data_IF_515372807661
#
_entry.id   IF_515372807661
#
_cell.length_a   1.000
_cell.length_b   1.000
_cell.length_c   1.000
_cell.angle_alpha   90.00
_cell.angle_beta   90.00
_cell.angle_gamma   90.00
#
_symmetry.space_group_name_H-M   'P 1'
#
loop_
_entity.id
_entity.type
_entity.pdbx_description
1 polymer ?
#
# COMPACT_ATOMS: atom_id res chain seq x y z
N UNK A 1 5.01 24.17 -6.03
CA UNK A 1 5.74 22.67 -5.85
C UNK A 1 7.20 23.14 -5.80
N UNK A 2 8.31 22.55 -4.84
CA UNK A 2 9.51 23.00 -4.90
C UNK A 2 10.30 22.32 -5.84
N UNK A 3 11.16 22.67 -6.64
CA UNK A 3 12.10 22.48 -8.12
C UNK A 3 13.06 21.22 -7.38
N UNK A 4 12.66 20.60 -7.78
CA UNK A 4 13.94 18.94 -7.93
C UNK A 4 15.00 19.51 -8.71
N UNK A 5 16.19 19.64 -7.61
CA UNK A 5 17.57 20.36 -8.07
C UNK A 5 18.42 19.24 -8.23
N UNK A 6 18.22 17.93 -8.30
CA UNK A 6 18.88 16.81 -8.84
C UNK A 6 19.30 16.79 -9.87
N UNK A 7 20.47 16.37 -10.59
CA UNK A 7 20.85 16.22 -11.58
C UNK A 7 20.24 15.32 -12.05
N UNK A 8 19.47 14.79 -13.49
CA UNK A 8 19.18 13.65 -13.99
C UNK A 8 20.08 12.31 -13.30
N UNK A 9 20.92 12.31 -13.67
CA UNK A 9 21.86 10.87 -13.42
C UNK A 9 22.02 10.45 -11.74
N UNK A 10 21.40 11.64 -10.78
CA UNK A 10 21.45 11.61 -9.45
C UNK A 10 20.09 10.99 -9.38
N UNK A 11 19.03 11.60 -10.00
CA UNK A 11 17.81 10.99 -9.98
C UNK A 11 18.31 9.56 -9.96
N UNK A 12 18.78 9.31 -11.43
CA UNK A 12 18.40 7.72 -12.06
C UNK A 12 19.50 6.98 -11.23
N UNK A 13 20.74 6.97 -10.60
CA UNK A 13 21.32 6.45 -9.74
C UNK A 13 20.00 5.95 -8.14
N UNK A 14 19.40 6.86 -7.88
CA UNK A 14 18.65 6.99 -6.44
C UNK A 14 17.84 5.86 -6.97
N UNK A 15 17.26 6.03 -8.39
CA UNK A 15 15.69 5.27 -8.68
C UNK A 15 16.50 3.25 -8.75
N UNK A 16 17.86 3.31 -9.13
CA UNK A 16 18.36 1.89 -9.55
C UNK A 16 18.73 1.49 -7.81
N UNK A 17 19.34 2.16 -6.99
CA UNK A 17 19.48 2.21 -5.68
C UNK A 17 18.05 1.20 -4.76
N UNK A 18 17.15 2.07 -5.05
CA UNK A 18 15.97 1.83 -4.33
C UNK A 18 15.21 0.37 -5.47
N UNK A 19 15.58 0.58 -6.28
CA UNK A 19 15.04 -1.07 -6.78
C UNK A 19 15.71 -2.21 -6.65
N UNK A 20 17.39 -2.02 -6.35
CA UNK A 20 18.04 -3.07 -5.88
C UNK A 20 17.89 -3.64 -4.55
N UNK A 21 17.24 -1.80 -3.42
CA UNK A 21 17.03 -2.10 -1.94
C UNK A 21 15.79 -3.43 -2.09
N UNK A 22 14.59 -2.98 -3.11
CA UNK A 22 13.78 -3.70 -3.03
C UNK A 22 13.84 -5.36 -3.05
N UNK A 23 14.42 -5.45 -4.52
CA UNK A 23 15.08 -7.12 -4.91
C UNK A 23 15.51 -7.97 -3.94
N UNK A 24 16.91 -6.84 -3.32
CA UNK A 24 17.85 -7.45 -2.34
C UNK A 24 17.14 -8.21 -0.94
N UNK A 25 15.85 -7.06 -0.34
CA UNK A 25 15.63 -6.90 1.21
C UNK A 25 14.11 -7.07 0.97
N UNK A 26 13.50 -6.89 -0.51
CA UNK A 26 12.23 -7.06 0.41
C UNK A 26 11.29 -7.95 -0.61
N UNK A 27 11.98 -8.47 -2.04
CA UNK A 27 11.33 -9.68 -2.76
C UNK A 27 11.62 -11.08 -2.00
N UNK A 28 12.95 -11.24 -1.20
CA UNK A 28 12.98 -12.60 -0.56
C UNK A 28 12.14 -12.86 0.85
N UNK A 29 11.51 -11.43 1.09
CA UNK A 29 10.34 -11.41 2.18
C UNK A 29 9.23 -11.54 1.97
N UNK A 30 9.01 -11.73 0.46
CA UNK A 30 7.39 -12.10 0.18
C UNK A 30 7.82 -13.40 -0.43
N UNK A 31 6.79 -14.70 -0.46
CA UNK A 31 6.92 -15.92 -1.45
C UNK A 31 6.48 -15.53 -3.01
N UNK A 32 6.13 -14.29 -2.76
CA UNK A 32 5.85 -13.96 -4.15
C UNK A 32 5.84 -11.83 -4.62
N UNK A 33 6.53 -11.72 -5.75
CA UNK A 33 6.02 -10.33 -5.84
C UNK A 33 6.50 -10.14 -7.13
N UNK A 34 5.38 -9.04 -8.09
CA UNK A 34 5.06 -9.12 -9.53
C UNK A 34 5.69 -8.09 -9.93
N UNK A 35 5.47 -8.28 -11.11
CA UNK A 35 6.19 -7.08 -12.26
C UNK A 35 5.90 -5.91 -11.86
N UNK A 36 7.26 -4.95 -12.17
CA UNK A 36 7.15 -3.40 -12.12
C UNK A 36 6.20 -2.94 -10.81
N UNK A 37 7.18 -3.61 -9.52
CA UNK A 37 6.70 -2.58 -7.83
C UNK A 37 7.31 -1.47 -8.04
N UNK A 38 6.76 -0.55 -7.88
CA UNK A 38 7.10 0.95 -7.22
C UNK A 38 7.16 1.37 -5.67
N UNK A 39 8.22 0.68 -5.57
CA UNK A 39 8.73 0.77 -3.66
C UNK A 39 9.58 2.09 -3.64
N UNK A 40 8.71 3.09 -3.00
CA UNK A 40 9.28 4.70 -2.02
C UNK A 40 9.75 4.34 -1.10
N UNK A 41 10.93 4.80 -1.22
CA UNK A 41 11.85 4.63 0.85
C UNK A 41 11.81 3.46 1.30
N UNK A 42 11.92 2.34 0.10
CA UNK A 42 11.70 0.49 0.66
C UNK A 42 12.15 0.36 1.99
N UNK A 43 13.77 1.02 2.39
CA UNK A 43 14.03 1.19 4.06
C UNK A 43 13.51 1.23 5.05
N UNK A 44 11.71 1.98 4.58
CA UNK A 44 10.74 2.18 6.01
C UNK A 44 9.77 0.89 5.72
N UNK A 45 9.85 0.00 4.74
CA UNK A 45 8.59 -0.86 4.47
C UNK A 45 9.21 -2.20 5.21
N UNK A 46 7.93 -3.12 6.51
CA UNK A 46 8.39 -3.87 6.86
C UNK A 46 7.76 -5.20 6.26
N UNK A 47 7.99 -6.35 5.88
CA UNK A 47 7.61 -7.21 5.33
C UNK A 47 8.33 -8.34 6.30
N UNK A 48 6.82 -9.13 7.26
CA UNK A 48 7.35 -10.41 7.82
C UNK A 48 6.75 -11.46 7.61
N UNK A 49 7.04 -13.01 7.93
CA UNK A 49 6.29 -13.74 8.22
C UNK A 49 6.26 -14.44 6.96
N UNK A 50 5.36 -15.62 6.83
CA UNK A 50 5.37 -16.51 5.35
C UNK A 50 3.83 -16.03 4.48
N UNK A 51 3.88 -16.45 3.69
CA UNK A 51 2.90 -16.85 2.67
C UNK A 51 2.19 -15.30 2.51
N UNK A 52 3.17 -14.39 2.24
CA UNK A 52 2.92 -13.26 1.69
C UNK A 52 2.97 -12.92 0.11
N UNK A 53 2.11 -12.71 -0.51
CA UNK A 53 1.90 -12.38 -2.02
C UNK A 53 1.58 -11.05 -2.19
N UNK A 54 2.41 -10.45 -3.26
CA UNK A 54 2.24 -9.22 -4.15
C UNK A 54 2.05 -9.07 -5.21
N UNK A 55 1.34 -8.53 -5.82
CA UNK A 55 1.17 -8.60 -7.31
C UNK A 55 1.75 -7.73 -8.33
N UNK A 56 1.21 -7.70 -9.18
CA UNK A 56 2.02 -6.88 -10.23
C UNK A 56 1.60 -5.29 -9.88
N UNK A 57 2.90 -4.47 -10.30
CA UNK A 57 2.47 -2.86 -10.42
C UNK A 57 2.06 -2.53 -8.99
N UNK A 58 2.43 -2.60 -8.01
CA UNK A 58 2.15 -2.78 -6.56
C UNK A 58 3.01 -1.54 -6.49
N UNK A 59 2.58 -0.20 -6.00
CA UNK A 59 2.99 0.90 -5.56
C UNK A 59 2.98 0.98 -4.17
N UNK A 60 4.30 0.71 -2.82
CA UNK A 60 4.23 0.95 -1.50
C UNK A 60 5.50 2.18 -1.46
N UNK A 61 4.40 3.18 -0.35
CA UNK A 61 5.08 4.30 -0.52
C UNK A 61 5.66 4.23 1.35
N UNK A 62 6.69 4.22 1.99
CA UNK A 62 7.78 4.22 3.27
C UNK A 62 7.79 5.61 3.54
N UNK A 63 7.87 6.00 5.05
CA UNK A 63 8.24 6.93 5.55
C UNK A 63 8.73 7.00 6.39
N UNK A 64 9.92 7.63 7.09
CA UNK A 64 10.30 7.14 8.85
C UNK A 64 9.39 7.63 9.65
N UNK A 65 8.54 8.39 9.75
CA UNK A 65 7.44 8.37 10.75
C UNK A 65 6.52 7.38 10.71
N UNK A 66 5.78 6.77 9.23
CA UNK A 66 5.02 6.05 9.66
C UNK A 66 5.22 4.87 8.61
N UNK A 67 5.80 3.39 8.85
CA UNK A 67 6.42 2.96 8.19
C UNK A 67 4.99 1.74 7.79
N UNK A 68 5.16 1.46 6.64
CA UNK A 68 4.32 0.19 6.19
C UNK A 68 4.76 -1.02 6.76
N UNK A 69 3.83 -1.53 7.26
CA UNK A 69 4.27 -2.88 7.86
C UNK A 69 3.05 -4.03 7.57
N UNK A 70 3.71 -5.18 6.90
CA UNK A 70 2.74 -6.49 6.07
C UNK A 70 3.28 -7.69 6.66
N UNK A 71 2.55 -8.15 7.65
CA UNK A 71 2.87 -9.13 8.85
C UNK A 71 1.96 -10.47 9.02
N UNK A 72 2.53 -11.46 9.32
CA UNK A 72 1.89 -12.39 9.03
C UNK A 72 2.48 -13.07 10.62
N UNK A 73 1.87 -13.55 10.90
CA UNK A 73 1.65 -13.81 12.49
C UNK A 73 0.80 -14.76 12.52
N UNK A 74 0.95 -16.25 12.24
CA UNK A 74 -0.26 -17.29 12.48
C UNK A 74 0.38 -18.03 13.36
N UNK A 75 -1.26 -18.81 13.85
CA UNK A 75 -0.65 -19.73 15.22
C UNK A 75 0.29 -20.98 15.28
N UNK A 76 0.95 -20.79 14.17
CA UNK A 76 2.62 -21.88 13.29
C UNK A 76 3.22 -21.20 12.86
N UNK A 77 4.85 -21.26 12.67
CA UNK A 77 5.41 -20.69 11.29
C UNK A 77 5.20 -20.91 10.09
N UNK A 78 4.14 -21.82 9.77
CA UNK A 78 3.89 -21.66 8.39
C UNK A 78 2.32 -21.63 8.13
N UNK A 79 1.21 -21.24 9.16
CA UNK A 79 0.34 -20.64 8.87
C UNK A 79 -0.22 -19.21 8.90
N UNK A 80 -1.22 -18.59 8.05
CA UNK A 80 -1.58 -17.45 7.92
C UNK A 80 -1.55 -17.14 6.88
N UNK A 81 -1.91 -15.90 5.56
CA UNK A 81 -1.51 -15.80 4.40
C UNK A 81 -1.83 -14.12 4.38
N UNK A 82 -1.15 -13.68 3.41
CA UNK A 82 -1.58 -12.27 3.09
C UNK A 82 -1.42 -12.47 1.61
N UNK A 83 -2.53 -12.23 1.00
CA UNK A 83 -2.42 -12.17 -0.20
C UNK A 83 -2.72 -10.61 -0.86
N UNK A 84 -1.99 -9.69 -1.81
CA UNK A 84 -2.53 -8.40 -2.22
C UNK A 84 -2.42 -8.61 -3.51
N UNK A 85 -3.78 -8.39 -4.16
CA UNK A 85 -3.20 -7.95 -5.74
C UNK A 85 -2.97 -7.16 -6.46
N UNK A 86 -2.69 -6.96 -8.09
CA UNK A 86 -2.33 -6.33 -8.41
C UNK A 86 -2.94 -4.59 -8.34
N UNK A 87 -2.04 -3.94 -8.69
CA UNK A 87 -1.88 -2.29 -9.32
C UNK A 87 -2.72 -1.73 -8.12
N UNK A 88 -2.03 -2.42 -7.36
CA UNK A 88 -2.80 -1.80 -5.19
C UNK A 88 -1.32 -0.43 -4.86
N UNK A 89 -2.10 -0.16 -4.59
CA UNK A 89 -1.30 1.33 -3.77
C UNK A 89 -1.56 1.33 -2.19
N UNK A 90 -0.74 1.10 -1.53
CA UNK A 90 0.02 1.14 0.02
C UNK A 90 0.50 2.41 0.29
N UNK A 91 -0.17 3.73 0.94
CA UNK A 91 0.59 5.05 1.52
C UNK A 91 0.89 4.54 3.01
N UNK A 92 2.22 5.80 3.22
CA UNK A 92 2.64 5.58 4.82
C UNK A 92 1.97 5.19 5.75
N UNK A 93 2.22 4.31 6.84
CA UNK A 93 1.74 4.07 8.05
C UNK A 93 0.70 2.48 8.01
N UNK A 94 0.49 2.10 6.61
CA UNK A 94 -0.23 1.30 6.24
C UNK A 94 -0.05 0.03 7.55
N UNK A 95 -0.92 -1.05 8.00
CA UNK A 95 -0.39 -1.91 9.01
C UNK A 95 -1.52 -2.69 8.35
N UNK A 96 -0.50 -4.12 7.53
CA UNK A 96 -1.39 -5.21 7.53
C UNK A 96 -1.26 -6.73 8.14
N UNK A 97 -1.79 -6.82 9.31
CA UNK A 97 -1.54 -8.20 10.15
C UNK A 97 -2.65 -9.36 10.08
N UNK A 98 -1.98 -10.23 9.61
CA UNK A 98 -2.86 -11.50 9.39
C UNK A 98 -2.13 -12.90 10.21
N UNK A 99 -3.57 -13.23 11.02
CA UNK A 99 -2.87 -14.70 11.80
C UNK A 99 -3.45 -15.72 10.74
N UNK A 100 -4.80 -15.52 10.16
CA UNK A 100 -5.06 -16.21 9.06
C UNK A 100 -4.80 -16.17 7.64
N UNK A 101 -5.82 -15.35 7.40
CA UNK A 101 -6.01 -15.02 5.86
C UNK A 101 -6.60 -13.41 6.06
N UNK A 102 -5.97 -12.78 5.54
CA UNK A 102 -6.17 -11.68 4.58
C UNK A 102 -6.34 -11.61 3.13
N UNK A 103 -6.85 -11.41 2.22
CA UNK A 103 -7.24 -11.20 0.79
C UNK A 103 -7.70 -9.74 0.78
N UNK A 104 -6.61 -9.57 -0.29
CA UNK A 104 -6.88 -7.60 -0.95
C UNK A 104 -6.73 -7.87 -2.17
N UNK A 105 -7.98 -7.47 -2.86
CA UNK A 105 -7.83 -7.53 -4.52
C UNK A 105 -7.23 -6.87 -5.15
N UNK A 106 -7.58 -6.42 -6.52
CA UNK A 106 -6.88 -6.05 -7.55
C UNK A 106 -7.45 -4.52 -7.58
N UNK A 107 -6.25 -3.26 -8.10
CA UNK A 107 -6.54 -2.56 -7.88
C UNK A 107 -7.08 -1.48 -6.20
N UNK A 108 -6.86 -1.93 -5.28
CA UNK A 108 -6.97 -1.36 -3.97
C UNK A 108 -6.37 -0.12 -3.90
N UNK A 109 -6.88 0.95 -3.11
CA UNK A 109 -6.02 2.14 -2.50
C UNK A 109 -5.89 2.07 -1.39
N UNK A 110 -4.99 2.17 -0.49
CA UNK A 110 -4.87 2.77 0.73
C UNK A 110 -4.19 3.65 1.02
N UNK A 111 -4.98 4.63 1.38
CA UNK A 111 -4.66 5.92 2.28
C UNK A 111 -3.71 5.50 3.68
N UNK A 112 -3.43 7.06 3.95
CA UNK A 112 -2.06 6.98 5.05
C UNK A 112 -2.89 5.86 6.35
N UNK A 113 -2.36 5.27 6.74
CA UNK A 113 -2.08 4.89 8.54
C UNK A 113 -3.74 3.87 8.02
N UNK A 114 -3.76 3.04 7.22
CA UNK A 114 -4.82 2.09 7.26
C UNK A 114 -4.75 0.75 8.04
N UNK A 115 -5.51 0.23 8.87
CA UNK A 115 -5.91 -1.02 9.79
C UNK A 115 -6.33 -2.22 8.88
N UNK A 116 -5.65 -3.46 8.64
CA UNK A 116 -6.32 -4.37 8.55
C UNK A 116 -6.16 -5.39 9.32
N UNK A 117 -6.96 -5.95 10.17
CA UNK A 117 -5.92 -7.33 10.86
C UNK A 117 -8.01 -8.10 10.74
N UNK A 118 -6.78 -9.43 10.81
CA UNK A 118 -8.55 -11.00 10.37
C UNK A 118 -8.08 -11.53 12.49
N UNK A 119 -7.55 -11.15 13.41
CA UNK A 119 -7.74 -11.40 14.45
C UNK A 119 -7.88 -10.43 15.94
N UNK A 120 -8.36 -10.68 16.75
CA UNK A 120 -7.88 -9.99 18.20
C UNK A 120 -6.94 -10.55 18.73
N UNK A 121 -5.94 -11.07 18.61
CA UNK A 121 -4.56 -11.59 18.81
C UNK A 121 -4.25 -12.46 20.32
N UNK A 122 -5.43 -11.90 20.95
CA UNK A 122 -5.60 -12.83 22.36
C UNK A 122 -7.20 -12.88 22.80
N UNK A 123 -7.05 -13.92 23.26
CA UNK A 123 -8.75 -14.27 23.88
C UNK A 123 -8.99 -13.01 25.40
N UNK A 124 -10.14 -13.28 25.51
CA UNK A 124 -11.00 -12.01 25.57
C UNK A 124 -10.61 -12.53 27.22
N UNK A 125 -10.63 -13.79 27.60
CA UNK A 125 -10.64 -13.89 29.04
C UNK A 125 -9.38 -14.43 29.67
N UNK A 126 -8.79 -14.84 28.60
CA UNK A 126 -7.17 -15.84 29.21
C UNK A 126 -6.30 -14.58 27.75
N UNK A 127 -5.77 -13.49 28.57
CA UNK A 127 -5.01 -12.77 27.58
C UNK A 127 -3.82 -13.68 27.38
N UNK A 128 -2.97 -14.38 28.05
CA UNK A 128 -1.60 -15.29 27.89
C UNK A 128 -2.46 -16.22 26.61
N UNK A 129 -3.51 -16.43 26.50
CA UNK A 129 -3.87 -17.70 25.06
C UNK A 129 -4.30 -16.69 23.82
N UNK A 130 -3.51 -17.05 22.17
CA UNK A 130 -4.21 -16.61 21.47
C UNK A 130 -5.66 -16.64 20.88
N UNK A 131 -6.26 -15.83 20.44
CA UNK A 131 -8.07 -15.88 20.12
C UNK A 131 -7.45 -17.42 18.66
N UNK A 132 -8.21 -17.75 18.83
CA UNK A 132 -8.43 -19.34 17.79
C UNK A 132 -9.39 -19.20 17.15
N UNK A 133 -10.38 -18.25 16.61
CA UNK A 133 -11.63 -17.83 15.92
C UNK A 133 -10.95 -17.79 14.41
N UNK A 134 -11.31 -18.42 13.62
CA UNK A 134 -11.03 -17.87 12.13
C UNK A 134 -11.94 -16.75 11.35
N UNK A 135 -11.32 -15.86 11.57
CA UNK A 135 -11.90 -14.66 11.10
C UNK A 135 -11.27 -13.72 10.10
N UNK A 136 -11.35 -14.18 8.92
CA UNK A 136 -10.88 -14.01 7.95
C UNK A 136 -11.36 -12.25 6.88
N UNK A 137 -9.80 -11.66 6.53
CA UNK A 137 -10.27 -10.66 5.96
C UNK A 137 -10.60 -10.76 4.48
N UNK A 138 -11.63 -9.96 3.58
CA UNK A 138 -11.39 -9.80 2.29
C UNK A 138 -11.87 -8.89 1.70
N UNK A 139 -10.93 -8.28 1.13
CA UNK A 139 -11.14 -6.79 0.54
C UNK A 139 -11.20 -7.04 -1.09
N UNK A 140 -12.33 -6.94 -1.88
CA UNK A 140 -12.25 -6.79 -2.95
C UNK A 140 -11.86 -6.17 -4.30
N UNK A 141 -12.22 -5.87 -5.00
CA UNK A 141 -11.29 -5.09 -5.93
C UNK A 141 -12.00 -3.79 -6.04
N UNK A 142 -10.91 -2.38 -6.34
CA UNK A 142 -11.05 -1.59 -6.35
C UNK A 142 -11.73 -0.65 -5.35
N UNK A 143 -11.24 -0.71 -3.98
CA UNK A 143 -11.61 -0.56 -2.98
C UNK A 143 -10.82 0.44 -2.58
N UNK A 144 -11.46 1.66 -1.77
CA UNK A 144 -10.51 2.46 -1.32
C UNK A 144 -11.17 2.86 0.08
N UNK A 145 -9.89 2.33 0.91
CA UNK A 145 -9.44 2.58 2.04
C UNK A 145 -9.08 3.78 2.59
N UNK A 146 -10.18 5.02 2.89
CA UNK A 146 -9.58 6.04 3.85
C UNK A 146 -8.73 6.08 4.64
N UNK A 147 -8.28 7.89 4.94
CA UNK A 147 -6.82 7.42 6.05
C UNK A 147 -7.58 7.18 7.18
N UNK A 148 -6.62 6.46 8.06
CA UNK A 148 -6.93 5.55 9.23
C UNK A 148 -7.96 4.88 9.52
N UNK A 149 -8.48 4.39 8.34
CA UNK A 149 -9.58 4.12 8.84
C UNK A 149 -9.37 2.09 9.22
N UNK A 150 -10.01 1.70 9.89
CA UNK A 150 -10.06 0.26 10.25
C UNK A 150 -10.61 -0.93 10.01
N UNK A 151 -10.18 -1.80 8.98
CA UNK A 151 -10.87 -3.20 8.81
C UNK A 151 -10.78 -4.15 9.65
N UNK A 152 -11.52 -4.10 10.87
CA UNK A 152 -11.53 -5.55 11.61
C UNK A 152 -11.60 -6.84 11.26
N UNK A 153 -11.51 -7.95 12.20
CA UNK A 153 -11.74 -9.48 11.63
C UNK A 153 -13.12 -9.36 10.99
N UNK A 154 -13.62 -10.83 10.40
CA UNK A 154 -14.36 -11.50 9.89
C UNK A 154 -15.18 -10.48 8.80
N UNK A 155 -14.50 -9.56 8.58
CA UNK A 155 -15.07 -8.28 7.24
C UNK A 155 -14.44 -8.58 6.01
N UNK A 156 -15.92 -8.53 4.88
CA UNK A 156 -16.11 -8.58 4.00
C UNK A 156 -16.40 -7.27 3.25
N UNK A 157 -15.57 -6.76 2.47
CA UNK A 157 -15.75 -5.32 1.96
C UNK A 157 -15.95 -5.71 0.27
N UNK A 158 -17.15 -5.06 -0.31
CA UNK A 158 -17.47 -5.34 -1.59
C UNK A 158 -17.26 -4.12 -2.52
N UNK A 159 -17.12 -4.84 -3.79
CA UNK A 159 -16.04 -3.86 -4.92
C UNK A 159 -16.44 -2.63 -5.08
N UNK A 160 -15.63 -1.98 -5.32
CA UNK A 160 -15.74 -0.05 -5.81
C UNK A 160 -16.10 0.49 -4.58
N UNK A 161 -16.28 -0.33 -3.32
CA UNK A 161 -16.83 0.51 -2.17
C UNK A 161 -15.80 1.26 -1.47
N UNK A 162 -15.70 2.40 -0.84
CA UNK A 162 -15.03 3.58 -0.57
C UNK A 162 -15.02 3.70 1.41
N UNK A 163 -14.23 3.29 2.20
CA UNK A 163 -14.23 3.50 3.11
C UNK A 163 -13.88 4.72 3.82
N UNK A 164 -14.48 5.43 4.13
CA UNK A 164 -13.88 6.67 4.75
C UNK A 164 -12.87 7.29 5.98
N UNK A 165 -12.07 8.32 5.83
CA UNK A 165 -11.29 8.64 6.66
C UNK A 165 -11.65 7.96 8.53
N UNK A 166 -10.94 7.53 8.78
CA UNK A 166 -10.74 7.22 10.49
C UNK A 166 -12.32 6.40 10.55
N UNK A 167 -13.04 5.90 9.73
CA UNK A 167 -13.87 4.61 9.86
C UNK A 167 -13.33 3.62 10.32
N UNK A 168 -14.18 2.71 11.69
CA UNK A 168 -14.01 1.82 11.94
C UNK A 168 -14.94 0.67 11.54
N UNK A 169 -14.57 -0.54 10.66
CA UNK A 169 -15.51 -1.14 9.69
C UNK A 169 -15.39 -2.40 10.25
N UNK A 170 -16.48 -2.89 11.38
CA UNK A 170 -17.33 -3.76 12.10
C UNK A 170 -17.69 -5.02 11.81
N UNK A 171 -18.51 -5.11 10.08
CA UNK A 171 -19.30 -5.62 9.21
C UNK A 171 -19.12 -5.55 8.05
N UNK A 172 -19.59 -6.70 7.35
CA UNK A 172 -19.36 -6.71 5.72
C UNK A 172 -20.26 -5.27 5.24
N UNK A 173 -19.52 -4.54 4.16
CA UNK A 173 -19.59 -3.52 3.37
C UNK A 173 -19.95 -3.95 1.84
N UNK A 174 -21.29 -3.76 1.49
CA UNK A 174 -21.63 -4.22 0.28
C UNK A 174 -21.13 -3.35 -0.90
N UNK A 175 -20.96 -4.10 -1.84
CA UNK A 175 -20.60 -3.43 -3.41
C UNK A 175 -20.70 -2.09 -3.56
N UNK A 176 -20.30 -1.19 -4.21
CA UNK A 176 -20.68 0.26 -5.08
C UNK A 176 -21.12 1.10 -3.64
N UNK A 177 -20.82 0.74 -2.67
CA UNK A 177 -21.09 1.94 -1.71
C UNK A 177 -19.83 2.98 -0.76
N UNK A 178 -20.28 3.73 -0.11
CA UNK A 178 -19.56 4.68 0.92
C UNK A 178 -19.66 4.53 2.32
N UNK A 179 -18.80 3.79 2.64
CA UNK A 179 -19.26 3.57 4.54
C UNK A 179 -18.32 4.50 5.33
N UNK A 180 -19.04 5.32 6.43
CA UNK A 180 -18.14 6.21 7.11
C UNK A 180 -18.93 5.92 8.69
N UNK A 181 -18.15 6.51 9.56
CA UNK A 181 -18.18 6.36 11.29
C UNK A 181 -17.44 4.96 12.41
N UNK A 182 -18.11 5.25 12.97
CA UNK A 182 -17.15 4.06 14.32
C UNK A 182 -18.55 3.79 15.12
N UNK A 183 -18.73 2.56 14.96
CA UNK A 183 -18.70 1.37 13.85
C UNK A 183 -19.55 1.91 12.56
N UNK A 184 -19.12 2.03 11.25
CA UNK A 184 -19.06 1.97 10.00
C UNK A 184 -20.58 1.80 9.76
N UNK A 185 -21.07 2.88 9.52
CA UNK A 185 -22.43 2.51 8.24
C UNK A 185 -22.51 3.06 6.98
N UNK A 186 -23.16 2.56 6.10
CA UNK A 186 -23.46 2.78 4.45
C UNK A 186 -23.95 4.49 4.69
N UNK A 187 -23.10 5.28 4.31
CA UNK A 187 -24.04 7.05 3.86
C UNK A 187 -24.17 7.13 2.52
N UNK A 188 -23.51 6.57 1.84
CA UNK A 188 -24.19 6.84 0.04
C UNK A 188 -23.91 5.57 -0.59
N UNK A 189 -24.91 5.41 -1.49
CA UNK A 189 -24.37 3.98 -2.59
C UNK A 189 -23.97 5.05 -3.51
N UNK A 190 -22.97 4.39 -4.67
CA UNK A 190 -22.33 4.23 -5.70
C UNK A 190 -23.79 4.68 -7.25
N UNK A 191 -23.68 5.52 -7.56
CA UNK A 191 -24.13 5.49 -9.16
C UNK A 191 -23.41 4.22 -9.93
N UNK A 192 -24.29 2.70 -10.08
CA UNK A 192 -23.67 1.93 -11.33
C UNK A 192 -23.88 1.82 -12.62
N UNK A 193 -24.39 3.00 -13.37
CA UNK A 193 -24.02 3.79 -14.87
C UNK A 193 -23.00 4.32 -14.75
N UNK A 194 -22.47 5.26 -13.54
CA UNK A 194 -21.01 5.48 -14.07
C UNK A 194 -20.00 4.31 -14.00
N UNK A 195 -19.18 4.87 -15.45
CA UNK A 195 -18.15 3.80 -15.47
C UNK A 195 -16.78 4.06 -14.67
N UNK A 196 -16.36 3.18 -13.74
CA UNK A 196 -15.19 3.30 -12.85
C UNK A 196 -13.71 3.55 -13.19
N UNK A 197 -13.04 4.15 -13.58
CA UNK A 197 -11.43 4.18 -13.85
C UNK A 197 -10.91 3.60 -12.86
N UNK A 198 -9.92 2.38 -13.03
CA UNK A 198 -9.29 2.08 -11.79
C UNK A 198 -8.05 1.98 -12.29
N UNK A 199 -7.15 1.66 -11.18
CA UNK A 199 -5.79 1.33 -11.42
C UNK A 199 -5.11 0.50 -11.92
N UNK A 200 -5.74 -0.54 -12.85
CA UNK A 200 -5.67 -1.37 -13.76
C UNK A 200 -5.52 -0.67 -14.92
N UNK A 201 -6.38 0.42 -15.42
CA UNK A 201 -6.41 1.30 -16.47
C UNK A 201 -5.56 2.06 -16.34
N UNK A 202 -5.09 2.56 -15.31
CA UNK A 202 -3.55 3.70 -15.19
C UNK A 202 -2.25 2.80 -15.60
N UNK A 203 -2.23 1.28 -15.24
CA UNK A 203 -1.20 0.49 -15.65
C UNK A 203 -1.29 -0.58 -16.80
N UNK A 204 -2.52 -0.12 -17.20
CA UNK A 204 -2.51 -1.25 -18.81
C UNK A 204 -1.01 -1.41 -19.37
N UNK A 205 -0.73 -0.10 -19.61
CA UNK A 205 0.67 -0.32 -20.45
C UNK A 205 2.15 0.20 -19.41
N UNK A 206 2.90 -0.68 -18.19
CA UNK A 206 3.34 -0.71 -17.50
C UNK A 206 4.64 0.10 -18.07
N UNK A 207 5.08 -0.96 -19.05
CA UNK A 207 7.28 -0.57 -19.69
C UNK A 207 6.45 0.86 -20.65
N UNK A 208 5.42 1.14 -21.00
CA UNK A 208 5.21 2.45 -21.82
C UNK A 208 5.51 3.59 -20.62
N UNK A 209 4.39 3.37 -19.59
CA UNK A 209 4.56 4.27 -18.39
C UNK A 209 5.83 4.69 -17.57
N UNK A 210 6.78 3.73 -17.38
CA UNK A 210 8.30 3.79 -17.08
C UNK A 210 9.21 4.28 -17.94
N UNK A 211 8.83 4.48 -19.32
CA UNK A 211 9.41 5.11 -20.85
C UNK A 211 8.99 6.71 -20.26
N UNK A 212 7.73 6.82 -20.08
CA UNK A 212 6.99 7.85 -20.15
C UNK A 212 7.79 8.88 -18.94
N UNK A 213 7.81 8.10 -17.91
CA UNK A 213 8.00 8.88 -16.25
C UNK A 213 9.61 9.16 -16.57
N UNK A 214 10.56 8.36 -17.21
CA UNK A 214 11.76 8.46 -17.25
C UNK A 214 12.00 9.65 -18.13
N UNK A 215 11.50 9.97 -19.47
CA UNK A 215 11.37 10.74 -20.29
C UNK A 215 10.92 11.92 -19.74
N UNK A 216 10.17 12.46 -18.87
CA UNK A 216 9.76 13.07 -17.84
C UNK A 216 10.96 13.82 -16.72
N UNK A 217 11.43 13.00 -16.37
CA UNK A 217 12.62 12.69 -15.32
C UNK A 217 13.89 13.67 -16.00
N UNK A 218 13.71 13.11 -17.34
CA UNK A 218 15.45 13.85 -18.17
C UNK A 218 14.63 14.92 -18.55
N UNK A 219 13.17 15.24 -18.69
CA UNK A 219 13.08 17.05 -19.36
C UNK A 219 13.30 17.91 -18.01
N UNK A 220 12.76 17.43 -17.21
CA UNK A 220 12.63 18.36 -15.98
C UNK A 220 13.75 18.61 -15.39
N UNK A 221 14.72 17.51 -15.17
CA UNK A 221 15.92 17.66 -14.44
C UNK A 221 17.15 17.81 -16.14
N UNK A 222 16.88 18.14 -17.26
CA UNK A 222 18.11 18.27 -17.88
C UNK A 222 19.13 19.25 -17.85
N UNK A 223 18.21 20.62 -17.35
CA UNK A 223 19.17 21.71 -16.46
C UNK A 223 19.98 21.77 -15.27
N UNK A 224 19.65 21.23 -14.93
CA UNK A 224 19.99 20.53 -13.59
C UNK A 224 22.04 20.70 -13.02
N UNK A 225 22.84 21.18 -12.75
CA UNK A 225 24.04 21.15 -12.88
C UNK A 225 24.53 20.52 -11.53
N UNK A 226 25.45 19.39 -10.97
CA UNK A 226 26.07 19.09 -10.17
C UNK A 226 26.05 20.15 -9.08
N UNK A 227 27.14 21.03 -8.95
CA UNK A 227 27.55 22.46 -7.99
C UNK A 227 26.16 22.93 -7.71
N UNK A 228 24.80 23.34 -8.64
CA UNK A 228 23.53 23.88 -8.31
C UNK A 228 22.90 22.67 -7.28
N UNK A 229 22.71 21.90 -7.80
CA UNK A 229 22.53 20.44 -6.68
C UNK A 229 23.10 20.95 -5.00
N UNK A 230 24.56 20.62 -5.23
CA UNK A 230 25.69 20.40 -4.38
C UNK A 230 25.35 21.55 -3.06
N UNK A 231 25.05 23.00 -3.67
CA UNK A 231 24.50 23.91 -3.02
C UNK A 231 23.06 23.89 -2.31
N UNK A 232 22.27 23.42 -3.11
CA UNK A 232 20.78 23.12 -2.98
C UNK A 232 21.19 22.34 -1.31
N UNK A 233 21.75 21.23 -1.60
CA UNK A 233 22.08 20.24 -0.22
C UNK A 233 22.40 21.27 1.31
N UNK A 234 23.33 21.64 0.65
CA UNK A 234 24.02 22.45 2.15
C UNK A 234 23.39 24.09 2.47
N UNK A 235 23.32 24.66 1.22
CA UNK A 235 22.77 25.99 1.64
C UNK A 235 21.40 26.07 0.78
N UNK A 236 20.43 25.63 1.52
CA UNK A 236 18.91 25.46 0.56
C UNK A 236 18.09 26.83 0.76
N UNK A 237 17.20 27.64 -0.40
CA UNK A 237 16.70 28.98 -0.43
C UNK A 237 15.21 28.60 -0.98
N UNK A 238 14.48 29.71 -1.09
CA UNK A 238 13.21 29.98 -1.15
C UNK A 238 12.78 29.25 -2.14
N UNK A 239 13.88 29.29 -3.54
CA UNK A 239 13.48 28.55 -4.59
C UNK A 239 14.32 27.08 -5.03
N UNK A 240 14.06 26.52 -4.09
CA UNK A 240 14.82 25.08 -3.92
C UNK A 240 13.91 24.17 -3.16
#
# INVERSE_FOLDING_TARGET
MRQDRRPYWVKKNYLRFRAWYTQHFLKPACDYLGDYPTFMKPWYISISGPNIEIGKCATVIGEPDNRVKIGVWGADEKSGRIKIGDYVLISPGTRISAAHEIIIGDSVMMANGVYITDSDWHDLYDRSSRSNALTPVHIANNVWLGDRCTVLKGVSIGENSVVAACAVVTKDVPANVIVAGNPAVVVKTLDPNIEMKTRADYFAEPEQLEKFFDGVDKMVLQENGFFNWLRALVKPNKSD
#
